data_IF_955816280313
#
_entry.id   IF_955816280313
#
_cell.length_a   1.000
_cell.length_b   1.000
_cell.length_c   1.000
_cell.angle_alpha   90.00
_cell.angle_beta   90.00
_cell.angle_gamma   90.00
#
_symmetry.space_group_name_H-M   'P 1'
#
loop_
_entity.id
_entity.type
_entity.pdbx_description
1 polymer ?
#
# COMPACT_ATOMS: atom_id res chain seq x y z
N UNK A 1 20.25 -4.10 -11.57
CA UNK A 1 19.25 -5.73 -11.28
C UNK A 1 18.46 -5.33 -11.60
N UNK A 2 18.19 -6.26 -12.72
CA UNK A 2 16.58 -6.51 -13.05
C UNK A 2 15.51 -6.85 -12.01
N UNK A 3 14.42 -5.75 -11.82
CA UNK A 3 13.21 -6.23 -11.17
C UNK A 3 12.22 -6.44 -11.95
N UNK A 4 11.96 -7.80 -11.17
CA UNK A 4 10.58 -8.22 -11.96
C UNK A 4 9.12 -7.04 -11.38
N UNK A 5 8.75 -6.56 -12.90
CA UNK A 5 7.52 -5.69 -12.22
C UNK A 5 6.24 -6.30 -12.48
N UNK A 6 5.63 -6.48 -11.73
CA UNK A 6 4.22 -6.91 -11.68
C UNK A 6 3.29 -6.12 -11.77
N UNK A 7 2.35 -6.03 -13.44
CA UNK A 7 1.53 -4.97 -13.02
C UNK A 7 0.26 -4.63 -12.83
N UNK A 8 0.16 -6.04 -11.56
CA UNK A 8 -1.09 -6.16 -10.73
C UNK A 8 -0.33 -5.52 -9.69
N UNK A 9 0.44 -5.49 -9.24
CA UNK A 9 0.91 -5.13 -7.60
C UNK A 9 1.17 -3.04 -7.86
N UNK A 10 1.28 -2.73 -9.10
CA UNK A 10 1.38 -1.31 -10.01
C UNK A 10 0.02 -0.55 -10.07
N UNK A 11 -1.32 -1.66 -10.44
CA UNK A 11 -2.92 -1.05 -10.19
C UNK A 11 -2.90 -0.97 -9.03
N UNK A 12 -2.32 -2.07 -7.76
CA UNK A 12 -2.90 -1.72 -6.44
C UNK A 12 -2.56 -0.69 -6.09
N UNK A 13 -0.97 -0.32 -6.21
CA UNK A 13 -0.59 0.91 -5.67
C UNK A 13 -1.31 2.13 -5.94
N UNK A 14 -1.25 2.43 -7.10
CA UNK A 14 -1.91 3.41 -7.67
C UNK A 14 -3.57 3.21 -6.74
N UNK A 15 -4.27 2.21 -6.85
CA UNK A 15 -5.91 2.43 -6.03
C UNK A 15 -5.53 2.75 -4.34
N UNK A 16 -4.37 1.95 -3.83
CA UNK A 16 -4.09 2.46 -2.61
C UNK A 16 -3.76 4.13 -2.40
N UNK A 17 -3.24 4.80 -3.34
CA UNK A 17 -3.19 6.07 -3.46
C UNK A 17 -4.70 6.51 -2.97
N UNK A 18 -5.73 6.11 -4.24
CA UNK A 18 -6.49 6.89 -3.89
C UNK A 18 -7.91 6.24 -2.42
N UNK A 19 -7.60 5.16 -2.21
CA UNK A 19 -8.53 4.97 -1.10
C UNK A 19 -8.35 5.56 0.33
N UNK A 20 -9.47 6.35 0.40
CA UNK A 20 -9.25 7.27 1.67
C UNK A 20 -9.26 6.39 3.03
N UNK A 21 -9.45 5.05 2.95
CA UNK A 21 -9.07 4.65 4.77
C UNK A 21 -7.50 3.92 4.74
N UNK A 22 -7.17 3.69 3.91
CA UNK A 22 -5.73 3.38 3.13
C UNK A 22 -4.53 5.01 3.17
N UNK A 23 -5.27 5.80 3.05
CA UNK A 23 -4.48 7.23 3.03
C UNK A 23 -4.65 7.52 4.35
N UNK A 24 -5.41 7.49 5.38
CA UNK A 24 -5.67 7.67 7.05
C UNK A 24 -4.88 6.61 7.52
N UNK A 25 -4.40 5.21 6.98
CA UNK A 25 -3.24 4.82 7.60
C UNK A 25 -1.73 5.37 7.27
N UNK A 26 -1.75 5.63 6.50
CA UNK A 26 -0.80 6.18 5.88
C UNK A 26 0.12 7.53 7.00
N UNK A 27 -0.84 8.18 7.43
CA UNK A 27 -0.89 9.40 8.09
C UNK A 27 -0.25 8.96 9.41
N UNK A 28 -0.64 8.21 9.97
CA UNK A 28 -0.50 7.14 11.18
C UNK A 28 1.10 6.70 10.79
N UNK A 29 1.44 5.97 9.75
CA UNK A 29 3.01 5.58 9.68
C UNK A 29 4.01 6.88 9.16
N UNK A 30 3.32 7.64 8.62
CA UNK A 30 4.16 9.08 8.59
C UNK A 30 4.50 10.20 9.87
N UNK A 31 3.34 10.09 10.57
CA UNK A 31 3.46 10.64 12.51
C UNK A 31 4.67 9.57 13.07
N UNK A 32 4.88 8.94 12.68
CA UNK A 32 6.07 7.86 13.70
C UNK A 32 5.32 6.13 14.29
N UNK A 33 3.62 6.30 14.42
CA UNK A 33 3.01 5.83 15.06
C UNK A 33 3.40 4.21 14.86
N UNK A 34 3.61 3.68 15.66
CA UNK A 34 3.60 2.03 15.60
C UNK A 34 2.54 1.15 15.19
N UNK A 35 2.16 1.18 13.81
CA UNK A 35 1.47 0.83 13.48
C UNK A 35 1.74 -0.43 12.53
N UNK A 36 0.69 -1.49 12.48
CA UNK A 36 1.32 -3.13 11.77
C UNK A 36 1.13 -2.40 9.92
N UNK A 37 0.49 -1.22 9.59
CA UNK A 37 0.69 -1.05 8.21
C UNK A 37 2.38 -0.57 8.04
N UNK A 38 2.86 -1.31 6.71
CA UNK A 38 4.55 -1.04 5.99
C UNK A 38 4.00 -0.54 4.78
N UNK A 39 4.91 0.36 3.99
CA UNK A 39 5.60 0.48 2.89
C UNK A 39 6.38 -0.15 2.56
N UNK A 40 6.54 -1.05 1.49
CA UNK A 40 7.51 -2.14 0.73
C UNK A 40 8.44 -1.34 -0.30
N UNK A 41 9.23 -1.67 -0.67
CA UNK A 41 10.66 -1.13 -1.71
C UNK A 41 9.75 -1.09 -3.08
N UNK A 42 8.85 -1.66 -3.10
CA UNK A 42 7.61 -0.91 -4.14
C UNK A 42 6.92 0.02 -4.17
N UNK A 43 6.31 0.61 -3.08
CA UNK A 43 5.59 1.30 -2.73
C UNK A 43 4.65 1.20 -2.54
N UNK A 44 4.20 -0.30 -2.34
CA UNK A 44 2.91 -0.94 -1.96
C UNK A 44 2.73 -1.19 -0.87
N UNK A 45 1.58 -0.56 0.37
CA UNK A 45 1.05 -0.75 1.55
C UNK A 45 0.77 -2.38 1.75
N UNK A 46 1.28 -2.40 2.87
CA UNK A 46 1.37 -3.77 3.13
C UNK A 46 0.59 -3.92 4.73
N UNK A 47 0.12 -5.21 5.44
CA UNK A 47 -0.69 -5.07 6.65
C UNK A 47 0.04 -6.47 7.14
N UNK A 48 1.16 -6.19 8.07
CA UNK A 48 1.63 -7.58 8.41
C UNK A 48 2.28 -8.62 7.22
N UNK A 49 2.72 -7.75 6.10
CA UNK A 49 3.73 -9.01 5.60
C UNK A 49 2.60 -9.05 4.13
N UNK A 50 1.51 -8.81 4.22
CA UNK A 50 0.13 -8.89 3.35
C UNK A 50 -0.06 -7.55 2.61
N UNK A 51 -0.31 -7.65 1.18
CA UNK A 51 -0.78 -6.35 0.51
C UNK A 51 -1.95 -6.18 0.62
N UNK A 52 -2.47 -4.48 1.15
CA UNK A 52 -3.78 -4.01 1.01
C UNK A 52 -4.52 -3.96 -0.08
N UNK A 53 -5.58 -4.74 -0.55
CA UNK A 53 -6.17 -4.68 -1.73
C UNK A 53 -7.11 -3.45 -1.70
N UNK A 54 -7.30 -2.22 -2.00
CA UNK A 54 -8.35 -1.13 -1.84
C UNK A 54 -9.57 -1.57 -2.55
N UNK A 55 -10.83 -1.44 -2.14
CA UNK A 55 -11.91 -1.86 -2.59
C UNK A 55 -11.96 -0.81 -3.87
N UNK A 56 -12.32 -1.65 -5.01
CA UNK A 56 -12.70 -1.27 -6.13
C UNK A 56 -13.74 -1.41 -6.26
N UNK A 57 -15.06 0.42 -6.48
CA UNK A 57 -16.05 -0.04 -7.24
C UNK A 57 -16.50 -1.79 -8.44
N UNK A 58 -17.17 -2.11 -8.55
CA UNK A 58 -17.59 -3.03 -9.89
C UNK A 58 -17.91 -2.15 -10.80
#
# INVERSE_FOLDING_TARGET
MLKLKNPFLEEIRKYQRTDNKLMEKLVLINEGKKVDFKIDENGVMRYRGRVCVPDVPE
#
